data_IF_748803860615
#
_entry.id   IF_748803860615
#
_cell.length_a   1.000
_cell.length_b   1.000
_cell.length_c   1.000
_cell.angle_alpha   90.00
_cell.angle_beta   90.00
_cell.angle_gamma   90.00
#
_symmetry.space_group_name_H-M   'P 1'
#
loop_
_entity.id
_entity.type
_entity.pdbx_description
1 polymer ?
#
# COMPACT_ATOMS: atom_id res chain seq x y z
N UNK A 1 -20.54 -5.20 16.02
CA UNK A 1 -19.04 -5.78 15.69
C UNK A 1 -18.59 -4.60 14.98
N UNK A 2 -18.15 -3.34 15.81
CA UNK A 2 -17.48 -2.29 14.66
C UNK A 2 -16.63 -1.96 15.16
N UNK A 3 -15.36 -2.81 15.35
CA UNK A 3 -13.82 -2.54 16.12
C UNK A 3 -13.00 -2.20 14.57
N UNK A 4 -13.59 -2.72 13.32
CA UNK A 4 -12.57 -1.96 12.95
C UNK A 4 -12.64 -1.23 12.15
N UNK A 5 -13.69 -0.50 12.16
CA UNK A 5 -13.80 0.99 11.17
C UNK A 5 -13.13 2.27 11.99
N UNK A 6 -12.70 2.43 13.01
CA UNK A 6 -11.63 3.34 13.69
C UNK A 6 -10.36 2.95 13.58
N UNK A 7 -10.23 1.43 13.40
CA UNK A 7 -8.68 1.30 13.18
C UNK A 7 -8.49 1.35 11.25
N UNK A 8 -9.25 1.37 10.74
CA UNK A 8 -9.16 1.42 9.41
C UNK A 8 -8.53 3.07 8.68
N UNK A 9 -9.62 3.85 9.41
CA UNK A 9 -8.22 5.53 9.41
C UNK A 9 -6.77 5.70 9.60
N UNK A 10 -6.49 4.67 10.49
CA UNK A 10 -5.11 4.40 11.21
C UNK A 10 -4.22 3.53 9.89
N UNK A 11 -4.62 2.62 9.64
CA UNK A 11 -4.20 1.48 9.01
C UNK A 11 -4.24 1.90 7.36
N UNK A 12 -5.23 2.96 6.76
CA UNK A 12 -4.94 3.57 5.30
C UNK A 12 -3.89 4.72 5.82
N UNK A 13 -3.84 5.28 6.74
CA UNK A 13 -3.00 6.21 6.66
C UNK A 13 -1.13 5.81 6.86
N UNK A 14 -1.10 5.11 7.70
CA UNK A 14 -0.20 4.24 8.02
C UNK A 14 0.55 3.51 6.73
N UNK A 15 -0.60 2.84 6.24
CA UNK A 15 -0.42 2.24 4.90
C UNK A 15 -0.04 3.24 3.82
N UNK A 16 -0.58 4.19 3.87
CA UNK A 16 -0.25 5.23 2.62
C UNK A 16 1.15 5.65 3.15
N UNK A 17 1.86 6.02 4.58
CA UNK A 17 2.73 6.60 4.44
C UNK A 17 4.09 5.77 4.60
N UNK A 18 3.84 4.24 5.09
CA UNK A 18 4.65 3.55 4.46
C UNK A 18 5.01 3.13 2.84
N UNK A 19 3.75 3.35 2.15
CA UNK A 19 4.10 3.43 0.66
C UNK A 19 4.91 4.66 0.26
N UNK A 20 4.14 5.48 0.81
CA UNK A 20 5.11 7.15 0.94
C UNK A 20 6.63 7.07 0.57
N UNK A 21 7.00 6.29 2.04
CA UNK A 21 8.69 6.45 2.21
C UNK A 21 9.04 5.00 1.18
N UNK A 22 8.51 4.13 0.75
CA UNK A 22 8.84 3.11 -0.07
C UNK A 22 8.85 3.87 -1.79
N UNK A 23 10.00 3.97 -2.16
CA UNK A 23 10.44 4.46 -3.47
C UNK A 23 9.79 3.56 -4.82
N UNK A 24 9.83 2.17 -4.18
CA UNK A 24 9.32 1.54 -5.18
C UNK A 24 8.05 0.46 -5.13
N UNK A 25 6.89 1.14 -4.53
CA UNK A 25 6.14 0.50 -3.87
C UNK A 25 5.88 -0.63 -3.00
N UNK A 26 4.97 -1.01 -2.16
CA UNK A 26 4.97 -2.03 -0.79
C UNK A 26 4.31 -3.42 -1.62
N UNK A 27 4.57 -4.63 -1.28
CA UNK A 27 3.45 -6.05 -1.67
C UNK A 27 2.73 -5.81 -0.20
N UNK A 28 1.64 -6.29 -0.27
CA UNK A 28 0.64 -6.49 0.85
C UNK A 28 1.93 -7.46 2.10
N UNK A 29 1.88 -8.18 1.46
CA UNK A 29 2.79 -9.32 1.96
C UNK A 29 3.99 -8.53 3.32
N UNK A 30 4.61 -7.28 2.79
CA UNK A 30 5.52 -6.47 3.38
C UNK A 30 4.58 -5.23 4.78
N UNK A 31 3.52 -4.92 3.62
CA UNK A 31 2.97 -3.88 4.70
C UNK A 31 1.63 -4.71 6.02
N UNK A 32 1.44 -6.03 5.44
CA UNK A 32 1.09 -6.72 7.10
C UNK A 32 1.83 -6.87 8.06
N UNK A 33 2.97 -7.45 8.38
CA UNK A 33 4.23 -7.32 9.73
C UNK A 33 4.47 -5.97 9.92
N UNK A 34 4.43 -4.78 8.75
CA UNK A 34 4.73 -3.20 9.24
C UNK A 34 3.52 -2.84 10.15
N UNK A 35 2.04 -2.64 9.50
CA UNK A 35 1.05 -2.49 10.32
C UNK A 35 0.41 -3.37 11.42
N UNK A 36 0.95 -4.44 11.43
CA UNK A 36 0.63 -5.42 12.51
C UNK A 36 -1.14 -6.04 12.06
N UNK A 37 -1.46 -6.20 10.93
CA UNK A 37 -2.72 -6.29 10.43
C UNK A 37 -2.84 -7.33 9.83
N UNK A 38 -4.02 -8.36 9.78
CA UNK A 38 -4.21 -9.43 8.34
C UNK A 38 -3.85 -9.11 7.16
N UNK A 39 -3.71 -9.61 6.40
CA UNK A 39 -3.71 -9.82 4.79
C UNK A 39 -5.27 -9.33 3.98
N UNK A 40 -5.79 -8.88 4.81
CA UNK A 40 -7.07 -8.90 4.30
C UNK A 40 -7.45 -7.56 4.92
N UNK A 41 -6.87 -7.26 5.77
CA UNK A 41 -7.05 -5.72 6.56
C UNK A 41 -6.33 -4.82 5.06
N UNK A 42 -5.31 -5.15 4.93
CA UNK A 42 -3.93 -4.39 4.15
C UNK A 42 -4.79 -4.17 3.20
N UNK A 43 -4.94 -5.45 2.34
CA UNK A 43 -5.99 -5.56 0.99
C UNK A 43 -6.87 -4.83 0.54
N UNK A 44 -7.84 -4.47 1.95
CA UNK A 44 -8.44 -3.36 2.03
C UNK A 44 -8.32 -2.24 2.26
N UNK A 45 -7.55 -1.92 2.49
CA UNK A 45 -6.61 -0.72 3.39
C UNK A 45 -6.41 -0.08 1.99
N UNK A 46 -5.37 -1.09 0.65
CA UNK A 46 -4.87 -0.54 -0.14
C UNK A 46 -5.71 -0.50 -1.16
N UNK A 47 -6.80 -1.43 -1.07
CA UNK A 47 -7.68 -1.14 -2.42
C UNK A 47 -8.91 0.01 -2.05
N UNK A 48 -9.32 0.64 -1.09
CA UNK A 48 -9.78 1.60 -0.49
C UNK A 48 -8.43 2.84 -1.23
N UNK A 49 -7.72 3.12 -1.02
CA UNK A 49 -6.52 3.92 -1.62
C UNK A 49 -6.63 4.32 -2.35
N UNK A 50 -6.47 2.49 -3.69
CA UNK A 50 -6.56 3.01 -5.05
C UNK A 50 -7.67 3.25 -5.27
N UNK A 51 -8.83 2.62 -5.29
CA UNK A 51 -10.09 3.96 -5.39
C UNK A 51 -10.16 5.24 -5.02
N UNK A 52 -9.78 5.34 -4.03
CA UNK A 52 -9.30 7.31 -3.90
C UNK A 52 -8.50 7.79 -5.08
N UNK A 53 -7.38 7.23 -5.45
CA UNK A 53 -6.48 7.74 -6.50
C UNK A 53 -5.35 8.23 -5.80
N UNK A 54 -4.92 7.57 -4.42
CA UNK A 54 -4.03 7.82 -3.59
C UNK A 54 -2.77 6.84 -3.74
N UNK A 55 -3.14 5.60 -4.21
CA UNK A 55 -2.02 4.90 -4.63
C UNK A 55 -2.33 4.41 -6.36
N UNK A 56 -1.15 3.56 -7.04
CA UNK A 56 -1.43 2.97 -8.11
C UNK A 56 -1.28 1.36 -7.73
N UNK A 57 -1.47 0.64 -8.35
CA UNK A 57 -1.55 -0.51 -8.17
C UNK A 57 -0.94 -1.75 -9.13
N UNK A 58 0.46 -1.85 -9.15
CA UNK A 58 0.90 -2.95 -9.98
C UNK A 58 1.13 -4.10 -10.04
N UNK A 59 0.58 -4.86 -10.92
CA UNK A 59 0.83 -6.51 -10.83
C UNK A 59 2.23 -6.96 -11.71
N UNK A 60 3.29 -7.41 -10.54
CA UNK A 60 4.21 -8.19 -11.35
C UNK A 60 4.38 -9.83 -10.90
N UNK A 61 4.25 -10.63 -12.23
CA UNK A 61 4.20 -11.68 -11.86
C UNK A 61 3.14 -12.36 -11.58
N UNK A 62 3.40 -13.06 -10.41
CA UNK A 62 2.16 -13.41 -8.85
C UNK A 62 2.19 -12.38 -8.01
N UNK A 63 2.75 -11.19 -7.65
CA UNK A 63 2.93 -10.55 -6.85
C UNK A 63 2.33 -8.65 -7.02
N UNK A 64 1.77 -8.29 -6.28
CA UNK A 64 1.20 -7.24 -6.26
C UNK A 64 1.44 -5.93 -5.49
N UNK A 65 1.86 -5.01 -6.32
CA UNK A 65 2.64 -3.97 -5.49
C UNK A 65 1.64 -2.77 -5.48
N UNK A 66 2.04 -2.00 -4.58
CA UNK A 66 1.41 -0.61 -4.25
C UNK A 66 2.27 0.89 -4.06
N UNK A 67 1.86 1.75 -5.15
CA UNK A 67 3.17 2.41 -5.15
C UNK A 67 2.17 3.98 -4.84
N UNK A 68 2.78 5.37 -4.75
CA UNK A 68 2.24 6.29 -5.02
C UNK A 68 1.63 6.66 -5.85
N UNK A 69 0.59 7.31 -6.04
CA UNK A 69 -0.12 7.85 -7.87
C UNK A 69 0.77 8.89 -7.88
N UNK A 70 1.77 8.73 -9.56
CA UNK A 70 2.42 10.10 -9.91
C UNK A 70 1.54 11.64 -9.75
N UNK A 71 0.38 11.92 -9.36
CA UNK A 71 -0.33 12.70 -9.29
C UNK A 71 0.39 13.54 -7.95
N UNK A 72 1.39 12.84 -7.10
CA UNK A 72 1.70 13.00 -5.70
C UNK A 72 3.14 12.85 -6.01
N UNK A 73 3.66 12.26 -6.99
CA UNK A 73 4.80 11.86 -6.78
C UNK A 73 5.38 12.24 -8.02
N UNK A 74 5.61 13.45 -8.73
CA UNK A 74 6.19 14.09 -9.95
C UNK A 74 7.81 13.46 -9.88
N UNK A 75 8.12 13.05 -8.92
CA UNK A 75 9.71 13.09 -8.44
C UNK A 75 10.51 11.66 -9.25
N UNK A 76 9.47 10.51 -9.01
CA UNK A 76 10.63 9.47 -8.69
C UNK A 76 10.49 8.31 -9.66
N UNK A 77 10.96 8.58 -11.04
CA UNK A 77 11.47 7.60 -11.97
C UNK A 77 11.93 5.84 -11.58
N UNK A 78 11.33 4.75 -11.49
CA UNK A 78 11.34 3.74 -11.82
C UNK A 78 13.00 3.13 -11.97
N UNK A 79 13.28 2.29 -11.77
CA UNK A 79 12.59 0.66 -11.07
C UNK A 79 13.26 0.00 -10.04
N UNK A 80 12.39 -1.42 -10.11
CA UNK A 80 13.06 -2.71 -9.45
C UNK A 80 13.24 -2.79 -7.88
N UNK A 81 12.74 -4.04 -7.74
CA UNK A 81 13.46 -4.74 -6.10
C UNK A 81 12.82 -5.86 -6.16
N UNK A 82 12.69 -7.09 -6.56
CA UNK A 82 11.65 -8.41 -6.07
C UNK A 82 12.87 -8.40 -4.55
N UNK A 83 11.85 -8.98 -3.51
CA UNK A 83 12.73 -9.86 -2.42
C UNK A 83 12.71 -10.96 -2.89
N UNK A 84 13.62 -11.75 -2.80
CA UNK A 84 14.04 -13.25 -3.14
C UNK A 84 12.84 -14.21 -1.88
#
# INVERSE_FOLDING_TARGET
MQLLSAMGNDIRYEALRLIARADGGLCVCQLEPALGVSQGAVSQAVSRLHGAGLVTRRKEGRWRYYGLTPRHDAATRNPRRPPG
#
